data_IF_672010015249
#
_entry.id   IF_672010015249
#
_cell.length_a   1.000
_cell.length_b   1.000
_cell.length_c   1.000
_cell.angle_alpha   90.00
_cell.angle_beta   90.00
_cell.angle_gamma   90.00
#
_symmetry.space_group_name_H-M   'P 1'
#
loop_
_entity.id
_entity.type
_entity.pdbx_description
1 polymer ?
#
# COMPACT_ATOMS: atom_id res chain seq x y z
N UNK A 1 10.82 10.87 17.92
CA UNK A 1 12.37 10.63 17.90
C UNK A 1 12.08 10.51 16.19
N UNK A 2 13.38 11.61 15.93
CA UNK A 2 13.54 11.99 14.41
C UNK A 2 14.44 11.30 13.79
N UNK A 3 14.62 10.95 12.40
CA UNK A 3 15.87 10.24 11.78
C UNK A 3 15.82 11.18 10.58
N UNK A 4 16.90 11.09 10.17
CA UNK A 4 17.56 11.87 9.25
C UNK A 4 18.49 10.75 8.10
N UNK A 5 18.32 10.77 7.10
CA UNK A 5 19.37 10.03 6.29
C UNK A 5 20.03 11.17 4.71
N UNK A 6 20.68 11.01 4.71
CA UNK A 6 21.39 11.75 4.18
C UNK A 6 22.86 10.96 3.52
N UNK A 7 22.95 10.95 1.97
CA UNK A 7 23.90 10.58 1.63
C UNK A 7 25.67 11.25 1.97
N UNK A 8 25.46 12.67 1.80
CA UNK A 8 26.32 13.91 1.81
C UNK A 8 25.72 15.02 3.23
N UNK A 9 26.16 14.95 3.77
CA UNK A 9 26.14 16.58 5.08
C UNK A 9 27.02 17.82 4.34
N UNK A 10 26.48 17.98 3.45
CA UNK A 10 26.89 19.75 3.11
C UNK A 10 26.05 20.77 3.69
N UNK A 11 26.69 21.63 4.78
CA UNK A 11 26.30 22.56 5.16
C UNK A 11 24.66 22.53 5.93
N UNK A 12 24.24 21.87 6.34
CA UNK A 12 22.55 22.27 7.42
C UNK A 12 22.98 22.95 8.55
N UNK A 13 22.11 23.78 7.92
CA UNK A 13 22.58 25.04 9.47
C UNK A 13 21.08 24.54 10.54
N UNK A 14 21.15 23.07 10.83
CA UNK A 14 19.99 22.76 11.17
C UNK A 14 20.24 22.29 12.78
N UNK A 15 19.58 22.77 13.54
CA UNK A 15 20.22 22.28 15.17
C UNK A 15 19.86 21.15 15.37
N UNK A 16 21.07 20.31 15.60
CA UNK A 16 21.06 18.92 14.98
C UNK A 16 20.50 17.77 16.69
N UNK A 17 20.63 18.29 17.82
CA UNK A 17 20.52 17.79 18.94
C UNK A 17 19.37 17.01 19.12
N UNK A 18 18.39 16.85 18.07
CA UNK A 18 16.91 16.16 18.35
C UNK A 18 16.60 15.57 17.18
N UNK A 19 17.95 15.53 16.22
CA UNK A 19 18.10 14.48 14.77
C UNK A 19 19.12 13.44 14.68
N UNK A 20 18.40 12.26 15.27
CA UNK A 20 19.42 10.60 14.86
C UNK A 20 19.83 10.94 13.57
N UNK A 21 21.39 11.30 13.38
CA UNK A 21 21.73 11.60 11.55
C UNK A 21 22.23 10.40 11.07
N UNK A 22 22.11 10.00 9.78
CA UNK A 22 22.95 9.04 9.20
C UNK A 22 23.46 9.32 7.60
N UNK A 23 24.49 9.37 7.45
CA UNK A 23 25.62 9.44 6.35
C UNK A 23 25.43 8.20 5.22
N UNK A 24 24.77 8.05 4.74
CA UNK A 24 24.44 6.84 3.84
C UNK A 24 23.73 7.01 2.65
N UNK A 25 24.31 6.48 1.50
CA UNK A 25 23.67 6.06 0.23
C UNK A 25 22.46 5.47 0.15
N UNK A 26 21.30 6.06 0.56
CA UNK A 26 20.08 5.27 0.58
C UNK A 26 19.50 4.56 -0.41
N UNK A 27 19.85 4.77 -1.45
CA UNK A 27 19.46 4.68 -2.80
C UNK A 27 20.30 3.16 -3.36
N UNK A 28 21.33 3.37 -2.67
CA UNK A 28 22.19 1.91 -3.04
C UNK A 28 23.20 1.16 -1.78
N UNK A 29 22.67 1.55 -0.85
CA UNK A 29 22.76 0.40 0.60
C UNK A 29 21.69 0.38 0.91
N UNK A 30 21.52 -0.71 1.64
CA UNK A 30 20.06 -0.97 2.57
C UNK A 30 20.29 -0.26 3.98
N UNK A 31 19.09 0.27 4.15
CA UNK A 31 18.94 1.36 5.54
C UNK A 31 19.28 -0.14 6.49
N UNK A 32 20.08 0.45 8.02
CA UNK A 32 20.40 -0.29 9.03
C UNK A 32 19.23 -0.37 10.32
N UNK A 33 17.94 -0.09 9.66
CA UNK A 33 16.58 -0.10 10.59
C UNK A 33 15.56 -1.52 10.54
N UNK A 34 15.27 -1.90 11.83
CA UNK A 34 14.96 -3.04 11.85
C UNK A 34 13.80 -2.95 11.06
N UNK A 35 12.92 -4.22 10.94
CA UNK A 35 11.39 -3.96 10.49
C UNK A 35 10.48 -3.58 11.03
N UNK A 36 9.46 -2.47 10.49
CA UNK A 36 8.33 -2.02 11.55
C UNK A 36 9.07 -0.85 12.32
N UNK A 37 10.13 0.19 12.35
CA UNK A 37 10.35 0.99 13.14
C UNK A 37 9.55 1.96 13.15
N UNK A 38 9.45 2.30 11.85
CA UNK A 38 8.76 4.36 11.34
C UNK A 38 7.39 3.83 11.19
N UNK A 39 6.88 5.21 11.95
CA UNK A 39 6.01 5.57 11.90
C UNK A 39 5.49 6.46 10.51
N UNK A 40 6.48 7.08 9.89
CA UNK A 40 6.11 7.79 8.89
C UNK A 40 8.23 7.49 8.10
N UNK A 41 7.69 7.71 6.79
CA UNK A 41 9.14 7.93 6.37
C UNK A 41 8.47 8.82 4.90
N UNK A 42 9.64 9.97 4.79
CA UNK A 42 9.29 10.63 4.32
C UNK A 42 10.61 10.96 3.09
N UNK A 43 10.18 10.79 1.68
CA UNK A 43 11.71 10.80 0.62
C UNK A 43 10.89 11.70 -0.03
N UNK A 44 11.20 12.76 -0.61
CA UNK A 44 10.92 13.58 -1.73
C UNK A 44 11.98 13.37 -2.78
N UNK A 45 10.98 13.39 -3.98
CA UNK A 45 11.54 13.12 -5.29
C UNK A 45 12.64 12.05 -5.26
N UNK A 46 13.08 11.36 -4.31
CA UNK A 46 14.40 10.42 -4.25
C UNK A 46 13.95 8.78 -5.02
N UNK A 47 12.95 8.60 -5.03
CA UNK A 47 12.22 7.55 -6.25
C UNK A 47 12.76 8.02 -7.99
N UNK A 48 12.75 8.91 -7.95
CA UNK A 48 12.90 9.21 -9.63
C UNK A 48 14.07 9.43 -9.07
N UNK A 49 15.31 9.26 -8.89
CA UNK A 49 16.78 8.96 -8.79
C UNK A 49 17.23 7.70 -8.67
N UNK A 50 16.33 7.04 -8.39
CA UNK A 50 16.57 5.50 -8.07
C UNK A 50 16.82 4.60 -9.41
N UNK A 51 17.95 3.41 -9.28
CA UNK A 51 18.37 2.93 -10.04
C UNK A 51 16.93 1.82 -10.30
N UNK A 52 16.63 1.23 -9.03
CA UNK A 52 15.46 0.06 -9.15
C UNK A 52 14.29 0.84 -8.03
N UNK A 53 13.46 1.70 -8.29
CA UNK A 53 12.62 2.35 -7.75
C UNK A 53 11.31 1.60 -6.64
N UNK A 54 11.18 0.12 -7.58
CA UNK A 54 10.39 -0.38 -7.05
C UNK A 54 10.56 -1.39 -5.54
N UNK A 55 12.61 -1.42 -5.50
CA UNK A 55 13.16 -2.08 -4.36
C UNK A 55 13.20 -1.22 -3.68
N UNK A 56 13.23 0.16 -3.83
CA UNK A 56 13.90 0.99 -2.46
C UNK A 56 12.38 1.26 -2.28
N UNK A 57 11.35 1.36 -2.80
CA UNK A 57 9.63 1.65 -2.10
C UNK A 57 9.14 0.53 -1.27
N UNK A 58 9.70 -0.81 -1.86
CA UNK A 58 9.46 -2.07 -1.27
C UNK A 58 10.33 -1.63 0.03
N UNK A 59 11.53 -1.55 -0.01
CA UNK A 59 11.86 -1.69 1.16
C UNK A 59 11.71 -0.88 2.25
N UNK A 60 11.55 0.62 1.80
CA UNK A 60 10.68 1.59 2.62
C UNK A 60 9.33 0.72 3.31
N UNK A 61 8.49 -0.38 2.85
CA UNK A 61 7.41 -0.57 2.98
C UNK A 61 8.16 -1.73 4.51
N UNK A 62 8.96 -2.26 3.91
CA UNK A 62 9.34 -3.08 5.40
C UNK A 62 9.63 -2.55 6.99
N UNK A 63 10.10 -1.22 6.37
CA UNK A 63 10.92 -0.50 7.64
C UNK A 63 9.42 0.35 8.48
N UNK A 64 8.15 0.84 7.88
CA UNK A 64 7.21 0.88 8.21
C UNK A 64 6.85 0.24 8.97
N UNK A 65 5.98 0.42 10.27
CA UNK A 65 5.28 -0.16 10.90
C UNK A 65 3.79 -0.68 10.16
N UNK A 66 2.92 -1.45 10.57
CA UNK A 66 1.48 -1.84 10.05
C UNK A 66 0.68 -0.49 9.65
N UNK A 67 0.65 0.26 10.39
CA UNK A 67 -0.02 1.35 10.77
C UNK A 67 0.96 2.80 9.85
N UNK A 68 2.16 2.44 9.75
CA UNK A 68 2.78 3.58 8.81
C UNK A 68 2.72 3.86 7.45
N UNK A 69 2.92 5.05 7.09
CA UNK A 69 2.88 5.46 6.12
C UNK A 69 4.13 5.91 5.68
N UNK A 70 3.97 6.00 4.29
CA UNK A 70 5.39 7.08 3.37
C UNK A 70 5.08 7.94 2.57
N UNK A 71 5.40 8.89 2.90
CA UNK A 71 4.83 10.28 1.74
C UNK A 71 6.12 10.80 1.22
N UNK A 72 5.96 10.78 -0.27
CA UNK A 72 6.55 11.34 -1.18
C UNK A 72 6.17 11.94 -2.10
N UNK A 73 7.26 12.69 -3.12
CA UNK A 73 6.31 12.72 -4.29
C UNK A 73 7.06 12.85 -5.60
N UNK A 74 6.79 12.72 -6.63
CA UNK A 74 7.09 12.49 -8.10
C UNK A 74 6.62 13.99 -9.00
N UNK A 75 7.28 14.24 -9.57
CA UNK A 75 7.18 14.95 -11.19
C UNK A 75 6.60 14.82 -12.18
N UNK A 76 5.53 15.18 -13.18
CA UNK A 76 4.49 14.87 -13.63
C UNK A 76 4.88 14.99 -15.29
N UNK A 77 5.52 13.93 -15.84
CA UNK A 77 6.07 13.68 -17.49
C UNK A 77 4.88 14.62 -18.44
N UNK A 78 3.92 14.75 -17.74
CA UNK A 78 2.58 15.25 -18.87
C UNK A 78 2.57 17.02 -18.46
N UNK A 79 3.81 17.18 -17.56
CA UNK A 79 3.09 18.80 -16.97
C UNK A 79 3.69 19.20 -18.54
N UNK A 80 3.01 20.59 -18.69
CA UNK A 80 2.82 21.84 -19.95
C UNK A 80 4.77 21.87 -20.29
N UNK A 81 5.15 22.19 -19.04
CA UNK A 81 6.68 22.96 -19.51
C UNK A 81 7.78 21.73 -19.44
N UNK A 82 7.17 20.53 -19.62
CA UNK A 82 8.18 19.21 -19.93
C UNK A 82 8.01 18.79 -21.14
N UNK A 83 6.44 18.95 -21.57
CA UNK A 83 5.87 19.16 -22.81
C UNK A 83 6.76 19.95 -24.14
N UNK A 84 6.50 21.29 -23.32
CA UNK A 84 6.88 22.51 -24.02
C UNK A 84 8.42 22.41 -24.39
N UNK A 85 9.41 21.67 -23.20
CA UNK A 85 10.84 22.03 -23.39
C UNK A 85 10.96 20.35 -24.58
N UNK A 86 10.49 19.63 -24.36
CA UNK A 86 10.23 18.50 -25.81
C UNK A 86 10.03 18.66 -26.90
N UNK A 87 9.24 19.62 -27.26
CA UNK A 87 8.64 20.26 -28.65
C UNK A 87 9.67 21.32 -29.29
N UNK A 88 10.54 21.81 -28.31
CA UNK A 88 11.52 22.46 -28.52
C UNK A 88 12.78 22.13 -28.98
N UNK A 89 12.92 21.03 -28.39
CA UNK A 89 13.82 20.09 -29.11
C UNK A 89 14.69 19.91 -27.15
N UNK A 90 14.90 20.44 -26.47
CA UNK A 90 15.34 20.71 -25.00
C UNK A 90 14.92 19.21 -24.60
N UNK A 91 16.16 18.18 -24.12
CA UNK A 91 15.47 17.45 -22.85
C UNK A 91 16.73 17.69 -21.92
N UNK A 92 16.60 18.13 -20.72
CA UNK A 92 17.95 18.37 -19.66
C UNK A 92 17.79 17.58 -18.91
N UNK A 93 17.23 16.81 -18.38
CA UNK A 93 17.03 15.70 -17.63
C UNK A 93 17.39 14.44 -17.91
N UNK A 94 18.84 14.48 -17.58
CA UNK A 94 20.41 13.59 -17.74
C UNK A 94 20.05 12.31 -16.52
N UNK A 95 19.46 12.27 -15.21
CA UNK A 95 19.42 11.88 -14.29
C UNK A 95 18.00 11.49 -13.56
N UNK A 96 17.01 11.93 -13.98
CA UNK A 96 15.45 11.80 -13.21
C UNK A 96 14.87 11.01 -14.20
N UNK A 97 14.03 9.86 -13.54
CA UNK A 97 13.03 9.27 -14.42
C UNK A 97 11.70 9.89 -14.18
N UNK A 98 10.68 10.13 -15.09
CA UNK A 98 9.70 10.94 -14.51
C UNK A 98 8.56 10.01 -14.93
N UNK A 99 7.58 10.23 -13.97
CA UNK A 99 6.00 9.50 -13.97
C UNK A 99 4.92 10.25 -14.95
N UNK A 100 4.46 9.18 -15.16
CA UNK A 100 2.55 9.56 -14.53
C UNK A 100 1.99 8.75 -13.77
N UNK A 101 0.63 9.35 -13.24
CA UNK A 101 0.10 9.39 -12.43
C UNK A 101 0.06 8.24 -12.06
N UNK A 102 -0.77 6.91 -13.13
CA UNK A 102 -0.90 5.63 -12.68
C UNK A 102 0.23 4.64 -12.59
N UNK A 103 1.23 5.34 -13.51
CA UNK A 103 2.74 4.38 -13.46
C UNK A 103 3.09 4.45 -12.09
N UNK A 104 3.29 5.55 -11.35
CA UNK A 104 3.71 5.73 -10.10
C UNK A 104 2.51 5.27 -9.11
N UNK A 105 1.81 5.14 -9.02
CA UNK A 105 0.35 4.45 -8.42
C UNK A 105 0.75 2.54 -8.34
N UNK A 106 0.48 2.41 -9.64
CA UNK A 106 1.35 0.70 -10.20
C UNK A 106 2.46 0.77 -9.18
N UNK A 107 3.22 1.24 -9.26
CA UNK A 107 4.79 0.99 -8.45
C UNK A 107 4.53 0.73 -6.62
N UNK A 108 4.04 1.61 -6.57
CA UNK A 108 3.80 1.74 -4.92
C UNK A 108 3.02 0.65 -4.90
N UNK A 109 1.83 0.28 -5.59
CA UNK A 109 1.16 -1.45 -5.10
C UNK A 109 1.86 -2.39 -4.61
N UNK A 110 3.00 -2.07 -5.99
CA UNK A 110 3.85 -3.18 -6.66
C UNK A 110 4.59 -3.39 -5.52
N UNK A 111 4.88 -2.18 -4.27
CA UNK A 111 5.93 -1.97 -3.54
C UNK A 111 5.05 -2.74 -2.01
N UNK A 112 3.92 -3.02 -1.75
CA UNK A 112 3.26 -3.94 -1.07
C UNK A 112 2.40 -2.84 -0.15
N UNK A 113 2.22 -1.57 -0.15
CA UNK A 113 1.43 -0.75 -0.49
C UNK A 113 0.07 -0.84 -0.58
N UNK A 114 -1.21 -0.68 0.47
CA UNK A 114 -2.26 -1.25 0.35
C UNK A 114 -2.95 0.06 0.05
N UNK A 115 -3.31 1.56 0.45
CA UNK A 115 -3.66 2.51 -0.37
C UNK A 115 -2.49 3.51 -0.20
N UNK A 116 -3.16 4.32 -1.54
CA UNK A 116 -1.90 5.32 -2.20
C UNK A 116 -3.27 6.55 -2.19
N UNK A 117 -2.75 7.88 -2.22
CA UNK A 117 -3.64 8.69 -1.95
C UNK A 117 -2.72 9.92 -2.77
N UNK A 118 -2.91 10.67 -3.82
CA UNK A 118 -2.53 11.49 -4.54
C UNK A 118 -2.67 13.09 -4.48
N UNK A 119 -2.47 13.66 -4.01
CA UNK A 119 -2.71 15.27 -4.32
C UNK A 119 -1.92 16.36 -5.63
N UNK A 120 -2.42 16.94 -6.31
CA UNK A 120 -2.23 17.39 -7.17
C UNK A 120 -1.53 19.13 -6.77
N UNK A 121 -0.18 19.22 -7.25
CA UNK A 121 0.60 20.71 -6.98
C UNK A 121 0.24 21.34 -8.51
N UNK A 122 -0.41 22.64 -8.93
CA UNK A 122 -0.37 22.94 -10.25
C UNK A 122 0.10 23.95 -9.97
N UNK A 123 0.81 24.21 -11.33
CA UNK A 123 1.48 25.45 -12.01
C UNK A 123 0.56 25.75 -13.29
N UNK A 124 -0.04 27.15 -13.40
CA UNK A 124 -0.33 28.00 -14.41
C UNK A 124 -0.03 27.90 -15.40
N UNK A 125 -0.66 27.35 -16.57
CA UNK A 125 0.16 27.43 -18.04
C UNK A 125 -0.05 28.67 -18.74
N UNK A 126 1.27 29.05 -19.42
CA UNK A 126 1.28 30.19 -20.21
C UNK A 126 -0.03 30.01 -21.31
N UNK A 127 -0.65 31.28 -21.24
CA UNK A 127 -2.00 31.81 -21.85
C UNK A 127 -1.92 31.19 -23.85
N UNK A 128 -3.14 29.78 -23.45
CA UNK A 128 -3.51 29.42 -25.04
C UNK A 128 -2.69 28.29 -24.97
N UNK A 129 -1.91 27.72 -24.19
CA UNK A 129 -1.03 26.32 -24.34
C UNK A 129 -1.66 25.49 -24.07
N UNK A 130 -2.75 25.07 -22.66
CA UNK A 130 -3.39 23.74 -22.68
C UNK A 130 -3.65 23.45 -24.02
N UNK A 131 -4.77 24.93 -24.38
CA UNK A 131 -5.81 24.84 -25.42
C UNK A 131 -5.07 24.18 -27.19
N UNK A 132 -3.46 24.62 -26.91
CA UNK A 132 -2.69 23.94 -28.45
C UNK A 132 -2.05 22.67 -28.15
N UNK A 133 -1.89 22.60 -26.95
CA UNK A 133 -1.87 21.01 -26.50
C UNK A 133 -2.92 19.82 -26.75
N UNK A 134 -4.05 20.50 -25.95
CA UNK A 134 -5.32 19.65 -26.57
C UNK A 134 -5.60 19.42 -28.02
N UNK A 135 -5.27 20.45 -28.54
CA UNK A 135 -5.95 20.53 -30.15
C UNK A 135 -4.61 19.77 -30.85
N UNK A 136 -3.45 19.49 -30.08
CA UNK A 136 -2.66 18.13 -30.89
C UNK A 136 -2.96 17.29 -30.19
N UNK A 137 -4.23 16.64 -29.35
CA UNK A 137 -4.50 15.46 -29.05
C UNK A 137 -4.10 15.08 -27.85
N UNK A 138 -3.57 15.81 -26.69
CA UNK A 138 -3.03 15.40 -25.68
C UNK A 138 -4.13 15.80 -24.45
N UNK A 139 -4.51 14.58 -23.85
CA UNK A 139 -5.75 14.19 -22.80
C UNK A 139 -5.62 15.68 -22.05
N UNK A 140 -6.22 16.26 -21.25
CA UNK A 140 -5.75 16.84 -19.63
C UNK A 140 -7.28 16.30 -18.72
N UNK A 141 -6.56 15.45 -18.45
CA UNK A 141 -8.36 14.75 -17.63
C UNK A 141 -7.48 15.05 -16.13
N UNK A 142 -8.34 15.85 -15.17
CA UNK A 142 -8.26 16.20 -13.54
C UNK A 142 -7.14 17.38 -13.91
N UNK A 143 -6.97 18.40 -15.10
CA UNK A 143 -5.59 19.24 -14.90
C UNK A 143 -4.20 18.45 -14.96
N UNK A 144 -4.34 17.17 -15.49
CA UNK A 144 -2.75 16.58 -15.71
C UNK A 144 -1.94 17.60 -16.36
N UNK A 145 -2.44 18.13 -17.37
CA UNK A 145 -0.90 19.04 -18.31
C UNK A 145 -0.65 20.16 -17.31
N UNK A 146 -1.35 21.02 -16.32
CA UNK A 146 -1.40 22.04 -15.13
C UNK A 146 -0.40 21.36 -14.02
N UNK A 147 -0.51 20.15 -13.72
CA UNK A 147 -0.19 19.67 -12.35
C UNK A 147 1.24 19.01 -12.64
N UNK A 148 1.77 19.69 -11.93
CA UNK A 148 4.15 19.90 -11.65
C UNK A 148 4.36 19.15 -10.80
N UNK A 149 3.73 18.80 -10.01
CA UNK A 149 4.19 17.90 -9.06
C UNK A 149 3.02 16.96 -8.25
N UNK A 150 3.09 15.64 -8.19
CA UNK A 150 2.11 14.73 -7.35
C UNK A 150 2.83 14.60 -6.22
N UNK A 151 1.89 14.79 -4.92
CA UNK A 151 2.53 14.74 -3.46
C UNK A 151 1.38 13.38 -3.65
N UNK A 152 2.07 12.74 -2.36
CA UNK A 152 1.85 10.81 -2.61
C UNK A 152 1.90 10.56 -1.40
N UNK A 153 0.92 10.30 -0.29
CA UNK A 153 0.58 9.38 1.24
C UNK A 153 0.10 7.81 0.45
N UNK A 154 1.24 7.07 0.91
CA UNK A 154 1.27 5.58 0.43
C UNK A 154 1.19 4.70 1.71
N UNK A 155 0.15 4.54 2.16
CA UNK A 155 -0.31 3.40 3.70
C UNK A 155 0.23 2.14 3.64
N UNK A 156 0.76 1.24 4.12
CA UNK A 156 1.15 -0.06 4.38
C UNK A 156 -0.30 -0.83 4.82
N UNK A 157 -1.20 0.01 5.55
CA UNK A 157 -2.69 -1.00 5.49
C UNK A 157 -3.87 -0.22 4.93
N UNK A 158 -4.90 -0.05 4.69
CA UNK A 158 -5.79 -0.05 4.99
C UNK A 158 -6.24 0.88 5.91
N UNK A 159 -6.64 2.52 5.67
CA UNK A 159 -6.71 3.49 7.15
C UNK A 159 -7.76 2.76 8.04
N UNK A 160 -8.99 2.53 7.58
CA UNK A 160 -9.96 1.62 8.36
C UNK A 160 -9.45 0.66 9.26
N UNK A 161 -8.58 -0.08 8.26
CA UNK A 161 -7.99 -1.37 8.99
C UNK A 161 -6.67 -0.92 10.11
N UNK A 162 -6.03 -0.06 9.41
CA UNK A 162 -4.62 0.25 10.58
C UNK A 162 -5.44 0.44 12.04
N UNK A 163 -6.04 0.88 12.35
CA UNK A 163 -6.82 0.92 13.56
C UNK A 163 -7.15 0.32 14.41
N UNK A 164 -7.75 -0.91 13.28
CA UNK A 164 -8.27 -2.40 13.88
C UNK A 164 -7.21 -3.38 14.47
N UNK A 165 -6.31 -2.62 13.55
CA UNK A 165 -4.72 -3.38 13.70
C UNK A 165 -4.26 -3.29 14.95
N UNK A 166 -3.81 -2.11 15.35
CA UNK A 166 -3.22 -1.19 16.33
C UNK A 166 -4.50 -2.07 17.84
N UNK A 167 -5.43 -2.27 17.96
CA UNK A 167 -6.32 -3.32 18.74
C UNK A 167 -5.66 -4.23 19.48
N UNK A 168 -4.58 -5.27 18.61
CA UNK A 168 -4.19 -6.52 19.01
C UNK A 168 -3.10 -6.35 19.25
N UNK A 169 -2.16 -7.45 19.74
CA UNK A 169 -0.37 -7.58 20.08
C UNK A 169 -0.17 -8.57 19.35
N UNK A 170 1.06 -7.80 19.16
CA UNK A 170 1.99 -9.19 18.09
C UNK A 170 1.64 -10.39 18.44
N UNK A 171 2.04 -10.75 19.50
CA UNK A 171 1.29 -12.33 20.17
C UNK A 171 0.05 -12.75 19.79
N UNK A 172 -0.76 -11.81 19.77
CA UNK A 172 -2.55 -12.24 19.57
C UNK A 172 -2.52 -12.42 17.84
N UNK A 173 -2.26 -11.52 17.23
CA UNK A 173 -1.91 -11.87 16.10
C UNK A 173 -1.15 -13.29 15.10
N UNK A 174 -0.18 -13.13 15.84
CA UNK A 174 0.90 -14.75 15.53
C UNK A 174 -0.25 -15.50 16.12
N UNK A 175 -0.84 -15.58 17.09
CA UNK A 175 -1.56 -16.71 17.56
C UNK A 175 -2.92 -16.46 16.45
N UNK A 176 -3.77 -15.61 15.99
CA UNK A 176 -4.80 -15.74 14.83
C UNK A 176 -4.45 -16.27 13.60
N UNK A 177 -2.78 -16.14 12.77
CA UNK A 177 -2.49 -16.08 11.74
C UNK A 177 -1.46 -18.08 11.88
N UNK A 178 -1.29 -18.43 13.37
CA UNK A 178 -1.40 -20.09 13.55
C UNK A 178 -2.52 -20.86 13.43
N UNK A 179 -3.51 -19.96 13.79
CA UNK A 179 -4.38 -20.95 13.69
C UNK A 179 -5.42 -20.99 12.20
N UNK A 180 -5.46 -20.09 11.53
CA UNK A 180 -5.53 -19.76 9.79
C UNK A 180 -4.68 -20.60 9.31
N UNK A 181 -3.19 -20.67 9.99
CA UNK A 181 -2.54 -21.34 8.86
C UNK A 181 -3.24 -23.29 8.83
N UNK A 182 -3.11 -23.62 10.26
CA UNK A 182 -3.21 -24.93 10.61
C UNK A 182 -4.66 -25.62 10.07
N UNK A 183 -5.83 -23.96 9.89
CA UNK A 183 -7.18 -24.49 9.27
C UNK A 183 -6.82 -24.47 7.56
N UNK A 184 -6.02 -24.24 6.87
CA UNK A 184 -5.53 -23.77 5.80
C UNK A 184 -5.27 -25.22 5.17
N UNK A 185 -3.44 -25.99 6.13
CA UNK A 185 -3.08 -27.19 5.69
C UNK A 185 -3.92 -28.47 6.29
N UNK A 186 -4.85 -28.00 6.80
CA UNK A 186 -5.91 -29.36 7.10
C UNK A 186 -4.89 -29.96 8.96
N UNK A 187 -4.78 -29.31 9.54
CA UNK A 187 -3.77 -29.71 11.03
C UNK A 187 -5.00 -29.29 11.84
N UNK A 188 -5.16 -30.15 12.32
CA UNK A 188 -6.43 -30.38 13.57
C UNK A 188 -7.16 -29.63 12.95
N UNK A 189 -8.11 -29.50 11.65
CA UNK A 189 -8.90 -28.15 11.59
C UNK A 189 -9.83 -28.08 12.73
N UNK A 190 -10.63 -28.70 12.88
CA UNK A 190 -12.01 -28.66 13.95
C UNK A 190 -11.60 -28.08 14.99
N UNK A 191 -10.73 -28.60 15.58
CA UNK A 191 -10.44 -27.93 17.12
C UNK A 191 -9.63 -26.44 16.56
N UNK A 192 -8.67 -26.22 15.59
CA UNK A 192 -8.28 -25.36 14.73
C UNK A 192 -9.06 -23.79 15.05
N UNK A 193 -10.74 -24.75 14.11
CA UNK A 193 -11.35 -23.74 13.48
C UNK A 193 -12.08 -22.96 14.94
N UNK A 194 -12.70 -24.17 16.08
CA UNK A 194 -13.23 -23.95 17.38
C UNK A 194 -12.01 -22.58 18.36
N UNK A 195 -10.94 -23.14 18.38
CA UNK A 195 -9.63 -21.68 18.95
C UNK A 195 -9.94 -20.76 18.25
N UNK A 196 -10.06 -20.60 16.79
CA UNK A 196 -9.85 -19.38 16.07
C UNK A 196 -11.11 -18.85 16.76
N UNK A 197 -12.25 -18.88 17.01
CA UNK A 197 -13.44 -18.19 17.05
C UNK A 197 -13.50 -18.30 18.70
N UNK A 198 -12.63 -18.92 19.38
CA UNK A 198 -12.54 -18.66 20.51
C UNK A 198 -12.14 -17.41 20.87
N UNK A 199 -11.20 -17.18 20.15
CA UNK A 199 -9.83 -15.88 20.37
C UNK A 199 -10.62 -14.93 19.52
N UNK A 200 -11.40 -15.24 18.63
CA UNK A 200 -12.19 -13.71 17.70
C UNK A 200 -13.36 -13.42 18.77
N UNK A 201 -14.00 -14.00 19.48
CA UNK A 201 -14.82 -13.98 20.62
C UNK A 201 -14.06 -13.13 21.97
N UNK A 202 -13.13 -13.47 22.21
CA UNK A 202 -12.45 -13.00 23.58
C UNK A 202 -11.84 -11.34 23.31
N UNK A 203 -11.14 -11.59 21.98
CA UNK A 203 -10.32 -10.35 21.96
C UNK A 203 -11.52 -9.43 21.24
N UNK A 204 -13.06 -9.55 20.35
CA UNK A 204 -13.85 -9.24 19.82
C UNK A 204 -13.73 -9.07 18.45
N UNK A 205 -12.67 -9.43 17.56
CA UNK A 205 -12.55 -9.40 16.38
C UNK A 205 -12.87 -9.09 15.82
N UNK A 206 -13.08 -8.46 15.01
CA UNK A 206 -14.08 -7.28 13.95
C UNK A 206 -13.92 -8.47 12.49
N UNK A 207 -14.62 -8.52 11.64
CA UNK A 207 -14.75 -9.51 10.90
C UNK A 207 -14.07 -8.70 9.54
N UNK A 208 -13.66 -7.52 9.22
CA UNK A 208 -13.15 -6.89 8.28
C UNK A 208 -11.77 -6.97 8.35
N UNK A 209 -11.23 -7.03 9.95
CA UNK A 209 -9.85 -6.97 10.19
C UNK A 209 -9.36 -8.75 10.22
N UNK A 210 -10.37 -9.88 10.58
CA UNK A 210 -10.14 -11.03 10.03
C UNK A 210 -9.74 -11.15 8.64
N UNK A 211 -10.42 -11.26 7.80
CA UNK A 211 -10.79 -10.75 6.50
C UNK A 211 -8.82 -10.09 6.24
N UNK A 212 -8.86 -9.23 6.43
CA UNK A 212 -7.57 -8.52 6.17
C UNK A 212 -6.20 -9.67 6.36
N UNK A 213 -6.47 -9.99 7.47
CA UNK A 213 -4.91 -10.89 7.63
C UNK A 213 -5.41 -12.53 7.40
N UNK A 214 -6.63 -12.76 6.75
CA UNK A 214 -6.40 -14.02 6.20
C UNK A 214 -5.96 -13.65 4.37
N UNK A 215 -5.96 -12.86 3.96
CA UNK A 215 -5.89 -12.37 2.77
C UNK A 215 -4.14 -12.26 2.90
N UNK A 216 -4.02 -11.28 4.12
CA UNK A 216 -2.09 -11.28 3.81
C UNK A 216 -1.43 -12.47 4.28
N UNK A 217 -2.13 -13.80 5.08
CA UNK A 217 -1.28 -14.94 5.07
C UNK A 217 -1.67 -16.07 4.38
N UNK A 218 -2.81 -16.04 4.11
CA UNK A 218 -3.85 -17.55 3.53
C UNK A 218 -3.35 -17.85 2.15
N UNK A 219 -2.59 -19.04 1.11
CA UNK A 219 -2.16 -19.07 0.17
C UNK A 219 -3.51 -19.79 -0.52
N UNK A 220 -4.29 -20.71 -0.13
CA UNK A 220 -5.12 -20.80 -0.75
C UNK A 220 -6.45 -20.84 -0.28
N UNK A 221 -6.86 -19.47 -0.39
CA UNK A 221 -8.18 -18.78 0.07
C UNK A 221 -9.29 -19.33 -0.18
N UNK A 222 -9.91 -20.30 -1.53
CA UNK A 222 -10.78 -21.51 -1.74
C UNK A 222 -11.13 -22.35 -0.81
N UNK A 223 -9.80 -22.93 -0.10
CA UNK A 223 -9.64 -23.96 0.52
C UNK A 223 -10.03 -24.00 2.04
N UNK A 224 -9.15 -22.32 2.40
CA UNK A 224 -9.73 -21.99 3.80
C UNK A 224 -11.29 -21.32 3.88
N UNK A 225 -11.84 -20.45 2.85
CA UNK A 225 -13.00 -20.24 3.35
C UNK A 225 -14.02 -21.22 2.88
N UNK A 226 -14.02 -22.07 2.38
CA UNK A 226 -15.02 -23.38 2.81
C UNK A 226 -14.39 -24.35 3.69
N UNK A 227 -13.17 -24.76 4.67
CA UNK A 227 -12.73 -25.27 5.25
C UNK A 227 -13.26 -24.33 6.81
N UNK A 228 -13.66 -23.14 6.77
CA UNK A 228 -13.76 -22.54 7.94
C UNK A 228 -15.61 -22.43 7.45
N UNK A 229 -16.15 -22.53 6.84
CA UNK A 229 -17.30 -22.50 6.47
C UNK A 229 -17.96 -23.97 6.98
N UNK A 230 -17.57 -24.98 6.79
CA UNK A 230 -18.07 -25.88 7.11
C UNK A 230 -17.58 -26.51 8.61
N UNK A 231 -17.01 -26.09 9.44
CA UNK A 231 -16.68 -25.92 10.51
C UNK A 231 -16.81 -25.10 11.69
N UNK A 232 -17.65 -24.16 10.89
CA UNK A 232 -18.39 -22.62 11.81
C UNK A 232 -20.09 -22.71 11.83
N UNK A 233 -20.55 -23.40 12.52
CA UNK A 233 -21.95 -23.29 12.70
C UNK A 233 -22.49 -22.05 13.69
N UNK A 234 -23.00 -21.42 12.65
CA UNK A 234 -23.94 -19.98 13.51
C UNK A 234 -22.67 -18.94 13.32
N UNK A 235 -22.08 -19.22 12.10
CA UNK A 235 -20.82 -17.65 11.77
C UNK A 235 -21.04 -17.46 10.64
N UNK A 236 -21.88 -17.89 10.04
CA UNK A 236 -22.35 -17.44 8.97
C UNK A 236 -22.66 -16.17 8.63
N UNK A 237 -23.29 -15.39 8.89
CA UNK A 237 -23.05 -13.91 9.24
C UNK A 237 -21.63 -12.97 9.41
N UNK A 238 -20.75 -14.04 10.40
CA UNK A 238 -19.11 -13.35 10.32
C UNK A 238 -18.34 -13.46 9.22
N UNK A 239 -18.64 -14.67 8.30
CA UNK A 239 -17.80 -15.33 7.17
C UNK A 239 -18.52 -14.66 6.29
N UNK A 240 -19.72 -13.94 5.95
CA UNK A 240 -20.24 -13.51 4.96
C UNK A 240 -19.98 -12.34 4.94
N UNK A 241 -19.65 -11.57 6.07
CA UNK A 241 -19.40 -10.05 6.17
C UNK A 241 -17.39 -9.86 5.83
N UNK A 242 -16.93 -10.71 6.24
CA UNK A 242 -15.29 -10.75 5.87
C UNK A 242 -15.39 -11.54 4.27
N UNK A 243 -16.13 -11.98 3.67
CA UNK A 243 -15.97 -12.62 2.45
C UNK A 243 -16.80 -10.92 1.67
N UNK A 244 -17.31 -10.05 2.16
CA UNK A 244 -17.71 -8.33 1.32
C UNK A 244 -16.56 -8.01 1.50
N UNK A 245 -16.20 -7.48 2.72
CA UNK A 245 -14.88 -6.71 2.67
C UNK A 245 -13.49 -7.70 1.78
N UNK A 246 -13.35 -9.31 1.14
CA UNK A 246 -12.60 -9.26 0.03
C UNK A 246 -12.85 -9.14 -0.95
N UNK A 247 -14.54 -9.02 -0.93
CA UNK A 247 -14.46 -8.20 -2.52
C UNK A 247 -14.77 -7.21 -2.97
N UNK A 248 -14.89 -6.21 -1.98
CA UNK A 248 -14.98 -4.90 -1.88
C UNK A 248 -12.93 -4.05 -2.15
N UNK A 249 -12.23 -4.98 -1.31
CA UNK A 249 -11.13 -4.69 -1.83
C UNK A 249 -10.52 -5.15 -2.93
N UNK A 250 -10.62 -6.02 -3.38
CA UNK A 250 -10.36 -6.80 -4.22
C UNK A 250 -9.39 -5.75 -5.28
N UNK A 251 -8.57 -5.99 -6.18
CA UNK A 251 -8.20 -5.06 -7.08
C UNK A 251 -8.74 -6.04 -8.66
N UNK A 252 -8.02 -7.39 -8.10
CA UNK A 252 -8.18 -8.63 -9.47
C UNK A 252 -9.54 -8.76 -9.54
N UNK A 253 -9.84 -8.84 -11.12
CA UNK A 253 -11.39 -9.38 -10.98
C UNK A 253 -11.32 -10.92 -11.22
N UNK A 254 -10.16 -11.74 -11.51
CA UNK A 254 -10.79 -13.22 -10.77
C UNK A 254 -10.37 -13.27 -9.34
N UNK A 255 -9.82 -12.37 -8.91
CA UNK A 255 -10.00 -12.76 -7.10
C UNK A 255 -11.45 -12.11 -6.56
N UNK A 256 -11.85 -11.17 -6.93
CA UNK A 256 -13.07 -10.29 -6.76
C UNK A 256 -14.27 -11.80 -7.23
N UNK A 257 -13.84 -12.43 -8.43
CA UNK A 257 -15.51 -13.13 -8.71
C UNK A 257 -15.11 -14.54 -8.08
N UNK A 258 -13.62 -15.14 -7.70
CA UNK A 258 -13.48 -16.06 -6.58
C UNK A 258 -14.05 -15.76 -5.08
N UNK A 259 -14.22 -14.80 -4.42
CA UNK A 259 -15.02 -13.98 -3.18
C UNK A 259 -16.45 -13.76 -3.66
N UNK A 260 -16.56 -13.17 -4.52
CA UNK A 260 -18.19 -13.48 -4.89
C UNK A 260 -18.73 -14.83 -5.36
N UNK A 261 -18.16 -15.24 -5.45
CA UNK A 261 -18.54 -17.53 -5.68
C UNK A 261 -18.74 -18.01 -4.22
N UNK A 262 -17.62 -18.17 -3.18
CA UNK A 262 -17.50 -18.22 -2.05
C UNK A 262 -18.77 -17.77 -0.88
N UNK A 263 -19.05 -16.36 -1.32
CA UNK A 263 -19.80 -15.66 -0.59
C UNK A 263 -21.45 -16.14 -1.28
N UNK A 264 -21.90 -16.57 -2.21
CA UNK A 264 -22.60 -17.47 -2.24
C UNK A 264 -22.68 -18.43 -2.08
N UNK A 265 -21.90 -20.04 -1.95
CA UNK A 265 -21.81 -21.34 -1.51
C UNK A 265 -21.95 -20.79 0.19
N UNK A 266 -21.26 -19.90 0.80
CA UNK A 266 -21.20 -19.92 2.09
C UNK A 266 -22.63 -19.55 2.54
N UNK A 267 -23.30 -18.98 1.88
CA UNK A 267 -25.28 -18.52 2.08
C UNK A 267 -25.96 -19.91 1.89
N UNK A 268 -25.72 -20.99 0.63
CA UNK A 268 -26.50 -22.05 -0.07
C UNK A 268 -25.75 -23.45 0.67
N UNK A 269 -24.88 -23.20 1.28
CA UNK A 269 -23.97 -24.59 1.96
C UNK A 269 -24.84 -25.28 3.14
N UNK A 270 -26.04 -25.05 3.39
CA UNK A 270 -26.91 -25.67 4.57
C UNK A 270 -28.61 -25.68 4.00
N UNK A 271 -28.63 -26.41 2.45
CA UNK A 271 -30.24 -27.27 2.18
C UNK A 271 -30.21 -28.59 2.04
#
# INVERSE_FOLDING_TARGET
>A
ELYAVTAELDEVDIPMDDIHWLILDYLAIPLPYTRGFFDYIISDLALEQADNPQDIAAGFSMFLKETGSFLTSFRNIRHWSVLQNLMEGHYYNIVSRLYVRAEFENLLYASFYKSVRVDQQKREAPEGLIERLTAAGFENERDDLETEFYLVRADRSMPELALLKSMYTAKERAQMVRFIHRIEYDVERAASVDELWKMVDDLRVFPAYLSSLVHETVVHTAAFYQSLSMHSDGREVFIHEMLDVSVSESIDPMDRALYQRLQREALHGKR
#
